data_IF_851460527067
#
_entry.id   IF_851460527067
#
_cell.length_a   1.000
_cell.length_b   1.000
_cell.length_c   1.000
_cell.angle_alpha   90.00
_cell.angle_beta   90.00
_cell.angle_gamma   90.00
#
_symmetry.space_group_name_H-M   'P 1'
#
loop_
_entity.id
_entity.type
_entity.pdbx_description
1 polymer ?
#
# COMPACT_ATOMS: atom_id res chain seq x y z
N UNK A 1 -34.51 -65.37 9.34
CA UNK A 1 -33.73 -65.71 8.68
C UNK A 1 -32.31 -64.64 8.14
N UNK A 2 -31.19 -64.87 8.57
CA UNK A 2 -30.03 -63.93 8.06
C UNK A 2 -28.94 -64.68 8.46
N UNK A 3 -28.36 -65.56 7.78
CA UNK A 3 -26.82 -66.13 8.45
C UNK A 3 -26.27 -65.77 6.89
N UNK A 4 -26.04 -64.11 6.82
CA UNK A 4 -24.64 -64.23 5.88
C UNK A 4 -23.33 -65.28 6.50
N UNK A 5 -23.74 -65.95 5.51
CA UNK A 5 -22.32 -66.87 5.87
C UNK A 5 -20.89 -66.37 5.61
N UNK A 6 -19.79 -66.64 6.85
CA UNK A 6 -18.66 -66.13 6.63
C UNK A 6 -18.07 -66.25 5.23
N UNK A 7 -18.11 -66.90 4.38
CA UNK A 7 -17.61 -67.09 3.15
C UNK A 7 -18.61 -66.01 2.21
N UNK A 8 -19.57 -65.17 2.72
CA UNK A 8 -19.65 -64.03 1.83
C UNK A 8 -18.83 -62.81 2.52
N UNK A 9 -18.93 -62.83 3.26
CA UNK A 9 -17.93 -61.73 4.36
C UNK A 9 -16.47 -61.70 3.69
N UNK A 10 -15.73 -62.96 3.68
CA UNK A 10 -14.81 -63.16 3.00
C UNK A 10 -14.28 -62.91 1.63
N UNK A 11 -15.19 -62.21 1.10
CA UNK A 11 -15.20 -62.24 -0.69
C UNK A 11 -15.64 -60.96 -1.01
N UNK A 12 -16.70 -60.35 0.00
CA UNK A 12 -16.70 -58.67 -0.14
C UNK A 12 -15.44 -58.46 0.45
N UNK A 13 -14.88 -58.41 1.31
CA UNK A 13 -13.37 -58.48 2.11
C UNK A 13 -12.52 -58.47 0.64
N UNK A 14 -12.51 -59.41 0.10
CA UNK A 14 -11.33 -59.57 -0.73
C UNK A 14 -11.52 -58.31 -1.97
N UNK A 15 -12.90 -58.40 -2.56
CA UNK A 15 -13.44 -57.69 -3.25
C UNK A 15 -12.92 -56.49 -3.38
N UNK A 16 -13.19 -55.63 -2.05
CA UNK A 16 -12.85 -54.24 -1.67
C UNK A 16 -11.42 -54.33 -1.06
N UNK A 17 -10.75 -54.92 -0.89
CA UNK A 17 -9.36 -55.06 -0.82
C UNK A 17 -8.81 -55.14 -2.57
N UNK A 18 -9.01 -55.60 -3.34
CA UNK A 18 -8.57 -55.92 -4.59
C UNK A 18 -8.89 -54.53 -5.09
N UNK A 19 -9.92 -54.09 -4.98
CA UNK A 19 -10.35 -52.97 -5.64
C UNK A 19 -9.82 -51.35 -4.96
N UNK A 20 -9.79 -51.69 -3.78
CA UNK A 20 -8.77 -50.57 -3.27
C UNK A 20 -7.31 -50.73 -3.55
N UNK A 21 -6.64 -51.53 -3.62
CA UNK A 21 -5.39 -51.60 -4.17
C UNK A 21 -5.20 -51.35 -5.87
N UNK A 22 -6.42 -51.86 -6.45
CA UNK A 22 -6.47 -51.10 -7.77
C UNK A 22 -6.87 -49.70 -7.57
N UNK A 23 -7.14 -48.71 -6.79
CA UNK A 23 -8.08 -47.58 -7.02
C UNK A 23 -5.90 -47.26 -6.85
N UNK A 24 -5.62 -47.28 -5.07
CA UNK A 24 -4.58 -46.92 -5.02
C UNK A 24 -3.36 -47.06 -6.18
N UNK A 25 -3.23 -48.46 -7.37
CA UNK A 25 -2.25 -48.00 -8.10
C UNK A 25 -2.53 -47.19 -9.36
N UNK A 26 -4.03 -46.88 -9.49
CA UNK A 26 -4.38 -45.77 -10.36
C UNK A 26 -3.96 -44.28 -10.01
N UNK A 27 -4.02 -44.58 -8.47
CA UNK A 27 -3.82 -42.80 -7.91
C UNK A 27 -2.05 -43.04 -8.28
N UNK A 28 -1.43 -43.70 -8.10
CA UNK A 28 -0.12 -43.62 -7.83
C UNK A 28 0.12 -43.57 -9.67
N UNK A 29 -0.39 -44.31 -10.51
CA UNK A 29 0.12 -43.74 -11.57
C UNK A 29 -0.30 -42.33 -12.54
N UNK A 30 -1.50 -41.63 -11.84
CA UNK A 30 -1.75 -40.69 -12.25
C UNK A 30 -1.10 -39.58 -11.53
N UNK A 31 -0.60 -39.33 -10.25
CA UNK A 31 0.49 -38.57 -9.62
C UNK A 31 1.70 -38.89 -10.62
N UNK A 32 2.23 -40.06 -11.13
CA UNK A 32 3.29 -39.92 -11.71
C UNK A 32 3.46 -39.58 -13.15
N UNK A 33 2.08 -39.53 -13.77
CA UNK A 33 1.76 -39.00 -15.38
C UNK A 33 1.77 -37.55 -14.89
N UNK A 34 0.72 -36.78 -13.73
CA UNK A 34 0.86 -35.46 -13.56
C UNK A 34 1.89 -35.20 -13.22
N UNK A 35 2.93 -35.68 -12.56
CA UNK A 35 4.17 -35.37 -12.25
C UNK A 35 5.07 -35.62 -13.65
N UNK A 36 4.87 -35.70 -14.85
CA UNK A 36 5.37 -35.62 -16.03
C UNK A 36 6.81 -35.66 -15.91
N UNK A 37 7.80 -36.84 -16.24
CA UNK A 37 9.27 -36.89 -17.08
C UNK A 37 10.11 -35.50 -16.40
N UNK A 38 10.92 -36.38 -15.41
CA UNK A 38 12.01 -35.68 -14.85
C UNK A 38 12.67 -34.75 -14.81
N UNK A 39 11.46 -33.35 -14.24
CA UNK A 39 11.46 -32.14 -13.87
C UNK A 39 10.89 -31.76 -12.59
N UNK A 40 11.76 -31.27 -11.52
CA UNK A 40 11.36 -31.36 -10.41
C UNK A 40 9.96 -29.82 -10.14
N UNK A 41 9.14 -29.44 -11.56
CA UNK A 41 8.50 -27.96 -11.13
C UNK A 41 6.79 -28.91 -11.40
N UNK A 42 6.76 -29.72 -11.73
CA UNK A 42 5.43 -30.25 -11.90
C UNK A 42 4.56 -30.70 -10.82
N UNK A 43 5.33 -30.55 -9.49
CA UNK A 43 4.64 -31.16 -8.04
C UNK A 43 4.11 -29.75 -7.93
N UNK A 44 3.03 -29.25 -7.08
CA UNK A 44 2.58 -28.33 -6.42
C UNK A 44 3.35 -28.12 -5.29
N UNK A 45 4.01 -26.89 -5.33
CA UNK A 45 5.57 -26.23 -4.35
C UNK A 45 4.43 -26.53 -2.85
N UNK A 46 5.30 -26.89 -2.40
CA UNK A 46 4.94 -26.60 -0.78
C UNK A 46 4.57 -25.24 -0.65
N UNK A 47 4.16 -24.78 0.59
CA UNK A 47 3.90 -23.44 1.01
C UNK A 47 5.08 -22.62 1.54
N UNK A 48 6.03 -23.48 2.35
CA UNK A 48 7.25 -23.17 2.43
C UNK A 48 8.09 -23.43 0.92
N UNK A 49 8.48 -24.22 0.64
CA UNK A 49 8.98 -23.82 -0.72
C UNK A 49 8.64 -22.48 -2.12
N UNK A 50 7.57 -22.72 -1.63
CA UNK A 50 7.24 -20.89 -2.25
C UNK A 50 7.74 -19.85 -1.23
N UNK A 51 7.59 -19.62 -0.29
CA UNK A 51 7.82 -18.60 0.73
C UNK A 51 9.51 -19.14 0.22
N UNK A 52 10.35 -20.20 0.38
CA UNK A 52 11.69 -19.44 0.24
C UNK A 52 12.07 -19.06 -1.25
N UNK A 53 11.63 -19.72 -2.22
CA UNK A 53 11.60 -19.15 -3.46
C UNK A 53 11.49 -17.70 -3.80
N UNK A 54 10.17 -17.36 -3.02
CA UNK A 54 10.23 -15.48 -2.68
C UNK A 54 11.48 -15.20 -2.58
N UNK A 55 11.66 -15.73 -0.89
CA UNK A 55 13.03 -15.00 -0.57
C UNK A 55 14.20 -15.28 -1.09
N UNK A 56 14.40 -16.36 -1.62
CA UNK A 56 15.83 -16.53 -2.64
C UNK A 56 15.99 -15.01 -3.50
N UNK A 57 14.35 -15.58 -4.65
CA UNK A 57 14.50 -14.34 -5.96
C UNK A 57 14.77 -12.49 -4.77
N UNK A 58 13.83 -12.26 -3.71
CA UNK A 58 13.97 -10.89 -3.14
C UNK A 58 15.35 -10.75 -2.89
N UNK A 59 16.14 -11.68 -2.25
CA UNK A 59 17.92 -11.73 -1.99
C UNK A 59 18.88 -11.40 -3.32
N UNK A 60 18.24 -12.29 -4.63
CA UNK A 60 19.16 -12.49 -5.70
C UNK A 60 18.81 -10.84 -6.21
N UNK A 61 17.63 -10.02 -5.96
CA UNK A 61 16.97 -8.92 -6.64
C UNK A 61 18.17 -7.26 -5.09
N UNK A 62 18.45 -7.63 -3.73
CA UNK A 62 18.85 -7.19 -3.09
C UNK A 62 20.06 -6.63 -3.59
N UNK A 63 21.06 -8.44 -3.87
CA UNK A 63 22.61 -8.35 -4.53
C UNK A 63 22.78 -7.65 -5.75
N UNK A 64 21.85 -7.89 -6.72
CA UNK A 64 21.85 -7.22 -8.17
C UNK A 64 21.78 -5.91 -7.76
N UNK A 65 21.20 -5.33 -6.77
CA UNK A 65 21.03 -3.93 -6.54
C UNK A 65 22.43 -3.33 -5.64
N UNK A 66 22.34 -3.99 -5.07
CA UNK A 66 24.05 -3.71 -4.32
C UNK A 66 25.14 -3.56 -5.08
N UNK A 67 25.48 -4.70 -5.95
CA UNK A 67 26.41 -4.62 -7.00
C UNK A 67 26.35 -3.46 -8.11
N UNK A 68 25.02 -2.65 -8.37
CA UNK A 68 24.99 -1.50 -9.26
C UNK A 68 25.63 -0.60 -8.51
N UNK A 69 24.71 -0.23 -6.87
CA UNK A 69 25.09 0.93 -6.50
C UNK A 69 27.06 1.22 -6.17
N UNK A 70 27.60 -0.33 -5.63
CA UNK A 70 29.06 -0.18 -5.57
C UNK A 70 29.96 -0.06 -6.75
N UNK A 71 29.55 -0.39 -8.34
CA UNK A 71 30.03 -0.09 -9.44
C UNK A 71 29.34 1.63 -9.74
N UNK A 72 28.53 2.22 -9.41
CA UNK A 72 28.07 3.34 -9.56
C UNK A 72 29.14 4.23 -9.06
N UNK A 73 29.51 4.06 -7.41
CA UNK A 73 29.97 4.27 -6.13
C UNK A 73 31.68 4.03 -6.76
N UNK A 74 32.20 3.08 -7.24
CA UNK A 74 33.30 3.26 -8.11
C UNK A 74 33.99 4.25 -8.99
N UNK A 75 32.66 4.07 -9.85
CA UNK A 75 32.70 5.06 -10.63
C UNK A 75 32.70 6.05 -10.50
N UNK A 76 31.95 7.16 -9.64
CA UNK A 76 32.08 8.19 -9.38
C UNK A 76 33.20 8.82 -8.34
N UNK A 77 33.72 7.37 -8.02
CA UNK A 77 34.92 7.88 -7.13
C UNK A 77 36.35 8.00 -7.75
N UNK A 78 36.03 7.46 -9.12
CA UNK A 78 37.14 7.65 -10.30
C UNK A 78 37.09 9.12 -10.74
N UNK A 79 35.49 9.47 -11.27
CA UNK A 79 35.73 10.44 -11.92
C UNK A 79 35.80 12.09 -10.80
N UNK A 80 35.69 11.74 -9.16
CA UNK A 80 35.81 12.64 -8.01
C UNK A 80 37.28 12.56 -8.13
N UNK A 81 38.24 11.36 -7.78
CA UNK A 81 39.59 11.66 -8.07
C UNK A 81 40.11 12.56 -9.44
N UNK A 82 39.49 11.69 -10.23
CA UNK A 82 39.70 12.61 -11.67
C UNK A 82 39.74 14.20 -11.85
N UNK A 83 38.92 14.58 -11.17
CA UNK A 83 38.32 15.83 -11.16
C UNK A 83 39.58 16.69 -9.87
N UNK A 84 39.46 15.77 -8.56
CA UNK A 84 40.39 16.73 -7.88
C UNK A 84 41.65 16.63 -8.16
N UNK A 85 42.21 15.48 -9.29
CA UNK A 85 43.80 16.07 -9.99
C UNK A 85 43.76 16.92 -10.69
N UNK A 86 42.83 17.00 -11.49
CA UNK A 86 42.36 17.79 -12.85
C UNK A 86 42.59 19.78 -11.90
N UNK A 87 42.06 19.72 -10.52
CA UNK A 87 42.08 21.03 -10.14
C UNK A 87 42.94 20.78 -9.11
N UNK A 88 43.93 20.09 -8.86
CA UNK A 88 45.03 19.80 -7.87
C UNK A 88 46.08 20.34 -8.77
N UNK A 89 46.40 20.02 -10.26
CA UNK A 89 47.47 20.42 -10.74
C UNK A 89 47.78 22.39 -10.75
N UNK A 90 46.27 22.32 -10.99
CA UNK A 90 46.02 23.92 -10.69
C UNK A 90 46.41 24.63 -9.79
N UNK A 91 46.99 23.67 -8.07
CA UNK A 91 47.14 24.27 -7.34
C UNK A 91 48.46 23.81 -6.89
N UNK A 92 49.78 24.41 -7.18
CA UNK A 92 51.06 23.32 -6.84
C UNK A 92 51.18 24.02 -5.40
N UNK A 93 52.22 23.47 -4.94
CA UNK A 93 52.69 23.21 -3.82
C UNK A 93 52.64 24.84 -2.41
N UNK A 94 51.87 24.99 -2.27
CA UNK A 94 52.27 26.44 -1.45
C UNK A 94 50.94 27.02 -0.60
N UNK A 95 49.76 26.48 -0.89
CA UNK A 95 48.33 26.90 -0.20
C UNK A 95 47.81 26.42 0.75
N UNK A 96 48.34 26.38 2.23
CA UNK A 96 48.08 25.94 3.05
C UNK A 96 47.41 27.18 3.88
N UNK A 97 46.10 26.61 3.61
CA UNK A 97 45.04 27.77 4.67
C UNK A 97 44.98 29.48 4.06
N UNK A 98 44.39 29.38 3.09
CA UNK A 98 43.45 30.27 2.68
C UNK A 98 43.01 30.52 1.34
N UNK A 99 41.12 30.17 1.79
CA UNK A 99 40.31 30.15 0.49
C UNK A 99 40.20 31.57 0.57
N UNK A 100 41.17 32.20 -0.48
CA UNK A 100 40.44 33.74 -1.05
C UNK A 100 39.01 33.70 -1.71
N UNK A 101 37.90 34.37 -1.61
CA UNK A 101 36.77 34.11 -2.79
C UNK A 101 36.69 35.17 -4.11
N UNK A 102 38.20 35.90 -3.95
CA UNK A 102 38.22 36.62 -4.99
C UNK A 102 38.88 36.63 -5.69
N UNK A 103 38.97 36.01 -6.75
CA UNK A 103 40.11 35.70 -8.11
C UNK A 103 40.41 34.05 -8.25
N UNK A 104 38.83 33.43 -8.88
CA UNK A 104 39.28 32.15 -9.78
C UNK A 104 37.82 32.87 -10.67
N UNK A 105 37.91 33.28 -12.03
CA UNK A 105 37.31 33.14 -13.11
C UNK A 105 37.53 32.06 -13.75
N UNK A 106 36.58 30.84 -13.35
CA UNK A 106 36.13 29.73 -13.72
C UNK A 106 35.42 30.38 -15.32
N UNK A 107 35.86 30.12 -16.52
CA UNK A 107 35.36 30.13 -17.72
C UNK A 107 34.32 28.81 -17.78
N UNK A 108 33.19 29.44 -17.48
CA UNK A 108 32.33 28.41 -17.93
C UNK A 108 31.02 28.16 -17.21
N UNK A 109 30.28 28.47 -15.78
CA UNK A 109 29.77 28.41 -14.53
C UNK A 109 28.80 30.24 -14.96
N UNK A 110 27.45 29.86 -14.52
CA UNK A 110 26.69 31.31 -14.30
C UNK A 110 27.52 31.85 -13.67
N UNK A 111 27.62 33.21 -13.52
CA UNK A 111 28.33 34.11 -12.52
C UNK A 111 27.56 34.09 -11.12
N UNK A 112 28.41 34.27 -9.99
CA UNK A 112 27.71 34.11 -8.55
C UNK A 112 26.69 34.96 -8.67
N UNK A 113 26.37 36.28 -9.37
CA UNK A 113 25.48 37.04 -9.99
C UNK A 113 24.54 36.91 -10.55
N UNK A 114 24.40 35.81 -11.05
CA UNK A 114 23.79 34.85 -12.16
C UNK A 114 22.62 34.17 -11.36
N UNK A 115 23.38 33.44 -10.50
CA UNK A 115 23.30 32.69 -9.44
C UNK A 115 22.10 32.68 -8.45
N UNK A 116 23.09 34.38 -8.02
CA UNK A 116 22.25 34.63 -7.28
C UNK A 116 20.45 35.33 -7.01
N UNK A 117 20.42 36.18 -8.71
CA UNK A 117 19.32 36.22 -9.29
C UNK A 117 18.46 35.34 -9.47
N UNK A 118 18.88 34.21 -9.83
CA UNK A 118 18.09 32.86 -10.07
C UNK A 118 17.91 32.96 -8.35
N UNK A 119 18.18 32.47 -7.35
CA UNK A 119 17.71 32.43 -6.00
C UNK A 119 16.94 33.35 -5.46
N UNK A 120 17.16 34.85 -5.99
CA UNK A 120 16.19 35.95 -5.74
C UNK A 120 14.71 34.99 -6.26
N UNK A 121 14.74 35.14 -7.70
CA UNK A 121 13.53 34.79 -8.69
C UNK A 121 13.00 33.45 -8.13
N UNK A 122 13.79 32.63 -7.42
CA UNK A 122 12.72 31.14 -7.18
C UNK A 122 12.11 31.40 -5.45
N UNK A 123 13.13 32.19 -4.50
CA UNK A 123 12.40 33.17 -3.24
C UNK A 123 10.99 33.76 -3.57
N UNK A 124 10.95 34.47 -4.75
CA UNK A 124 9.98 34.97 -4.84
C UNK A 124 9.12 34.44 -5.82
N UNK A 125 9.40 33.62 -6.26
CA UNK A 125 7.78 32.49 -7.08
C UNK A 125 7.43 31.33 -5.40
N UNK A 126 8.40 31.19 -4.74
CA UNK A 126 7.74 30.24 -3.53
C UNK A 126 7.30 31.13 -3.15
N UNK A 127 7.30 32.63 -2.25
CA UNK A 127 6.45 33.70 -1.65
C UNK A 127 5.30 33.70 -2.76
N UNK A 128 4.88 33.77 -3.77
CA UNK A 128 3.82 33.84 -4.45
C UNK A 128 2.76 32.74 -4.51
N UNK A 129 3.59 31.51 -4.82
CA UNK A 129 3.12 30.20 -4.52
C UNK A 129 2.19 30.10 -2.95
N UNK A 130 3.20 30.14 -1.91
CA UNK A 130 2.37 30.05 -0.54
C UNK A 130 1.25 31.34 -0.32
N UNK A 131 1.89 32.38 -0.83
CA UNK A 131 0.42 33.55 -0.66
C UNK A 131 -1.06 32.67 -1.54
N UNK A 132 -0.58 32.13 -2.68
CA UNK A 132 -2.03 31.34 -3.28
C UNK A 132 -2.52 30.52 -3.03
N UNK A 133 -1.60 29.82 -1.85
CA UNK A 133 -1.79 28.32 -1.19
C UNK A 133 -3.04 28.77 0.04
N UNK A 134 -2.38 30.09 0.66
CA UNK A 134 -2.88 30.53 1.89
C UNK A 134 -4.33 31.42 1.24
N UNK A 135 -4.47 31.76 0.44
CA UNK A 135 -5.67 32.39 -0.02
C UNK A 135 -6.64 30.81 -0.43
N UNK A 136 -6.11 30.30 -1.15
CA UNK A 136 -7.51 28.75 -1.18
C UNK A 136 -7.52 28.20 -0.18
N UNK A 137 -6.69 27.67 0.66
CA UNK A 137 -7.09 27.10 1.71
C UNK A 137 -8.65 28.46 3.00
N UNK A 138 -8.33 29.61 2.69
CA UNK A 138 -9.14 30.45 3.65
C UNK A 138 -10.37 30.33 2.75
N UNK A 139 -10.24 30.49 1.41
CA UNK A 139 -12.23 30.04 0.41
C UNK A 139 -12.23 28.81 0.86
N UNK A 140 -11.29 27.99 1.28
CA UNK A 140 -12.29 26.12 1.13
C UNK A 140 -12.63 26.16 2.34
N UNK A 141 -11.90 27.09 3.41
CA UNK A 141 -12.13 27.23 5.02
C UNK A 141 -13.84 27.93 5.01
N UNK A 142 -13.87 29.13 4.11
CA UNK A 142 -15.24 29.52 3.79
C UNK A 142 -16.22 28.89 3.59
N UNK A 143 -15.90 28.01 2.47
CA UNK A 143 -16.91 27.32 1.96
C UNK A 143 -17.30 25.66 2.91
N UNK A 144 -16.42 25.56 3.91
CA UNK A 144 -16.86 24.29 4.79
C UNK A 144 -17.71 25.03 5.70
N UNK A 145 -17.54 26.12 5.86
CA UNK A 145 -18.25 27.12 6.62
C UNK A 145 -20.01 27.52 6.28
N UNK A 146 -19.85 27.76 5.09
CA UNK A 146 -21.56 27.96 3.93
C UNK A 146 -22.07 26.00 4.17
N UNK A 147 -21.48 25.52 3.86
CA UNK A 147 -21.64 23.89 3.60
C UNK A 147 -21.89 23.51 5.13
N UNK A 148 -21.40 23.86 6.15
CA UNK A 148 -21.76 23.43 7.59
C UNK A 148 -23.33 24.34 7.72
N UNK A 149 -22.91 25.54 7.46
CA UNK A 149 -24.14 26.13 7.97
C UNK A 149 -25.83 25.66 6.81
N UNK A 150 -25.19 25.14 5.19
CA UNK A 150 -26.51 24.62 5.14
C UNK A 150 -27.29 23.68 5.15
N UNK A 151 -25.91 22.78 5.75
CA UNK A 151 -26.18 21.06 6.42
C UNK A 151 -26.73 21.45 7.69
N UNK A 152 -26.72 22.53 8.66
CA UNK A 152 -27.58 22.80 9.63
C UNK A 152 -28.93 22.90 9.58
N UNK A 153 -29.33 23.56 8.44
CA UNK A 153 -30.35 24.55 7.99
C UNK A 153 -31.36 23.08 7.16
N UNK A 154 -30.63 22.40 6.30
CA UNK A 154 -31.18 21.03 6.06
C UNK A 154 -31.70 19.75 7.06
N UNK A 155 -30.95 19.96 7.89
CA UNK A 155 -30.88 18.54 9.15
C UNK A 155 -31.95 19.34 10.22
N UNK A 156 -32.07 20.25 9.99
CA UNK A 156 -33.67 21.59 10.89
C UNK A 156 -34.94 20.15 10.38
N UNK A 157 -35.18 18.97 11.38
CA UNK A 157 -36.35 18.08 11.23
C UNK A 157 -37.59 19.07 11.80
N UNK A 158 -38.93 19.34 11.22
CA UNK A 158 -39.74 19.60 11.47
C UNK A 158 -40.39 19.86 13.03
N UNK A 159 -39.55 20.57 14.11
CA UNK A 159 -39.40 20.67 15.10
C UNK A 159 -40.46 22.16 15.44
N UNK A 160 -40.25 22.89 15.19
CA UNK A 160 -41.27 24.31 15.04
C UNK A 160 -42.66 24.45 14.08
N UNK A 161 -43.12 23.35 13.87
CA UNK A 161 -44.43 23.26 13.88
C UNK A 161 -45.54 23.41 14.94
N UNK A 162 -44.78 23.52 15.94
CA UNK A 162 -45.84 23.86 17.30
C UNK A 162 -45.71 25.37 18.10
N UNK A 163 -46.55 25.74 16.98
CA UNK A 163 -47.05 27.42 18.14
C UNK A 163 -46.90 28.53 16.66
N UNK A 164 -47.82 28.38 16.04
CA UNK A 164 -49.19 29.69 16.15
C UNK A 164 -49.90 29.07 15.32
N UNK A 165 -51.48 29.25 15.99
CA UNK A 165 -52.35 29.74 15.48
C UNK A 165 -53.27 28.93 14.49
N UNK A 166 -54.64 28.46 14.67
CA UNK A 166 -55.62 28.79 14.23
C UNK A 166 -56.83 27.76 14.01
N UNK A 167 -57.49 27.04 15.11
CA UNK A 167 -58.36 26.19 15.09
C UNK A 167 -58.44 24.68 15.13
N UNK A 168 -57.88 24.30 15.79
CA UNK A 168 -59.01 22.36 15.87
C UNK A 168 -60.68 22.89 15.56
N UNK A 169 -61.66 21.84 15.83
CA UNK A 169 -61.89 20.68 16.18
C UNK A 169 -62.13 19.49 15.50
N UNK A 170 -61.98 18.19 16.07
CA UNK A 170 -62.75 17.61 16.19
C UNK A 170 -63.51 15.76 14.90
N UNK A 171 -62.82 15.32 15.96
CA UNK A 171 -63.04 13.70 15.29
C UNK A 171 -63.78 13.26 14.06
N UNK A 172 -63.63 12.02 13.51
CA UNK A 172 -64.35 11.32 13.74
C UNK A 172 -64.00 9.56 12.94
N UNK A 173 -63.99 8.14 13.13
CA UNK A 173 -64.66 6.85 12.83
C UNK A 173 -63.46 6.60 11.62
N UNK A 174 -63.42 5.23 11.79
CA UNK A 174 -63.59 3.78 11.62
C UNK A 174 -62.88 3.34 10.37
N UNK A 175 -62.39 2.11 10.09
CA UNK A 175 -62.48 1.38 8.84
C UNK A 175 -61.45 0.84 8.54
N UNK A 176 -60.73 -0.45 8.39
CA UNK A 176 -61.77 -1.67 8.22
C UNK A 176 -60.22 -2.59 7.85
N UNK A 177 -60.05 -3.98 8.29
CA UNK A 177 -59.55 -4.95 8.06
C UNK A 177 -58.38 -5.37 7.40
N UNK A 178 -57.33 -5.77 8.30
CA UNK A 178 -56.92 -7.32 7.47
C UNK A 178 -56.07 -7.45 6.51
N UNK A 179 -54.45 -7.59 6.27
CA UNK A 179 -54.28 -8.63 5.66
C UNK A 179 -52.15 -9.02 6.13
N UNK A 180 -52.47 -10.29 6.81
CA UNK A 180 -51.12 -11.35 6.12
C UNK A 180 -50.20 -10.75 5.90
N UNK A 181 -48.40 -10.87 6.52
CA UNK A 181 -47.28 -10.19 5.96
C UNK A 181 -46.33 -10.70 7.32
N UNK A 182 -46.11 -11.51 7.92
CA UNK A 182 -45.01 -11.62 8.80
C UNK A 182 -43.68 -12.18 8.04
N UNK A 183 -42.69 -11.46 7.50
CA UNK A 183 -41.44 -11.16 7.03
C UNK A 183 -40.62 -11.52 8.28
N UNK A 184 -40.21 -12.43 8.72
CA UNK A 184 -39.02 -12.59 9.62
C UNK A 184 -37.69 -12.08 9.04
N UNK A 185 -36.88 -11.36 8.28
CA UNK A 185 -35.89 -10.49 7.89
C UNK A 185 -35.27 -10.82 8.72
N UNK A 186 -34.14 -12.09 9.57
CA UNK A 186 -33.18 -11.90 10.06
C UNK A 186 -32.13 -11.30 9.23
N UNK A 187 -31.60 -9.87 10.18
CA UNK A 187 -30.01 -9.61 9.06
C UNK A 187 -29.11 -10.93 9.34
N UNK A 188 -28.24 -11.51 8.57
CA UNK A 188 -27.25 -11.93 8.49
C UNK A 188 -26.10 -10.94 8.43
N UNK A 189 -25.53 -10.77 9.78
CA UNK A 189 -24.57 -9.54 10.29
C UNK A 189 -23.64 -10.19 9.19
N UNK A 190 -23.28 -9.71 8.41
CA UNK A 190 -21.40 -9.70 7.64
C UNK A 190 -20.70 -9.11 8.34
N UNK A 191 -19.52 -9.63 8.71
CA UNK A 191 -18.86 -9.01 9.95
C UNK A 191 -17.90 -8.91 8.93
N UNK A 192 -17.48 -7.36 8.41
CA UNK A 192 -16.34 -6.97 7.85
C UNK A 192 -14.96 -6.91 8.87
N UNK A 193 -13.96 -7.64 8.94
CA UNK A 193 -12.81 -7.39 9.51
C UNK A 193 -12.12 -6.46 8.74
N UNK A 194 -12.13 -4.86 9.90
CA UNK A 194 -11.21 -3.90 9.00
C UNK A 194 -9.98 -3.96 9.72
N UNK A 195 -8.23 -4.37 9.12
CA UNK A 195 -7.14 -4.24 9.86
C UNK A 195 -6.96 -2.91 9.83
N UNK A 196 -6.41 -2.33 11.41
CA UNK A 196 -5.87 -1.46 11.42
C UNK A 196 -4.42 -1.62 11.39
N UNK A 197 -3.69 -0.77 10.52
CA UNK A 197 -2.58 -0.73 10.49
C UNK A 197 -1.61 0.54 11.13
N UNK A 198 -1.02 0.13 12.66
CA UNK A 198 -0.40 1.45 13.49
C UNK A 198 1.07 1.12 12.87
N UNK A 199 1.12 2.51 12.63
CA UNK A 199 2.79 2.82 12.68
C UNK A 199 3.16 3.17 13.71
N UNK A 200 4.52 2.92 13.78
CA UNK A 200 5.40 3.15 15.03
C UNK A 200 6.68 4.39 14.44
N UNK A 201 6.04 5.42 14.48
CA UNK A 201 7.36 5.94 14.53
C UNK A 201 8.37 6.63 15.35
N UNK A 202 9.84 5.73 15.34
CA UNK A 202 11.19 5.85 15.77
C UNK A 202 12.06 7.38 15.73
N UNK A 203 11.44 8.01 16.45
CA UNK A 203 12.63 9.45 16.64
C UNK A 203 13.92 8.83 17.20
N UNK A 204 15.00 9.73 15.98
CA UNK A 204 16.22 9.08 16.52
C UNK A 204 16.67 10.70 16.48
N UNK A 205 16.91 10.60 18.11
CA UNK A 205 17.88 11.89 18.51
C UNK A 205 19.35 11.79 18.37
N UNK A 206 19.81 13.04 17.51
CA UNK A 206 21.00 13.07 17.03
C UNK A 206 21.16 14.35 18.16
N UNK A 207 21.96 14.14 19.22
CA UNK A 207 22.79 14.53 20.18
C UNK A 207 23.91 15.17 19.76
N UNK A 208 24.20 16.34 19.63
CA UNK A 208 25.20 17.01 19.32
C UNK A 208 25.74 17.53 20.30
N UNK A 209 27.45 17.55 19.98
CA UNK A 209 28.12 17.91 21.69
C UNK A 209 29.14 19.06 21.55
#
# INVERSE_FOLDING_TARGET
SLRMTTSTCYLVNLYISSHRDDEHALILQYCQTLGGEGSPCSQPQSPAQILQAVEREERGELERIIHRLEDEQRTLKREYEQLKEQHGDQRGPGSVGHWDPEGSSHPGGPGEADLLAEAKLLRQHKSRLEDRMHKLEEHNKQLESQLHRLRQLLHQPEMDSRVNGVLSPACKNKGLTEHTGRFNTQPTHTHTHTHTHTHTHTHTHTHTW
#
